data_IF_732222752443
#
_entry.id   IF_732222752443
#
_cell.length_a   1.000
_cell.length_b   1.000
_cell.length_c   1.000
_cell.angle_alpha   90.00
_cell.angle_beta   90.00
_cell.angle_gamma   90.00
#
_symmetry.space_group_name_H-M   'P 1'
#
loop_
_entity.id
_entity.type
_entity.pdbx_description
1 polymer ?
#
# COMPACT_ATOMS: atom_id res chain seq x y z
N UNK A 1 31.43 58.52 13.32
CA UNK A 1 30.76 57.76 12.42
C UNK A 1 31.13 56.27 13.34
N UNK A 2 30.28 56.15 14.06
CA UNK A 2 30.98 54.82 15.10
C UNK A 2 29.30 54.13 15.78
N UNK A 3 28.67 54.51 16.68
CA UNK A 3 28.30 53.91 17.95
C UNK A 3 26.77 53.80 17.44
N UNK A 4 26.40 54.49 16.40
CA UNK A 4 24.70 54.40 16.32
C UNK A 4 24.50 52.95 14.93
N UNK A 5 25.69 53.44 14.12
CA UNK A 5 26.11 52.14 13.03
C UNK A 5 25.83 50.77 14.00
N UNK A 6 26.87 50.21 14.73
CA UNK A 6 27.22 49.28 15.74
C UNK A 6 25.68 49.13 16.80
N UNK A 7 24.58 49.74 16.83
CA UNK A 7 23.65 49.78 17.51
C UNK A 7 22.67 48.96 16.88
N UNK A 8 22.75 49.71 15.61
CA UNK A 8 21.83 48.81 14.64
C UNK A 8 22.05 47.64 14.39
N UNK A 9 23.49 47.54 13.77
CA UNK A 9 23.88 46.33 13.42
C UNK A 9 23.75 44.81 14.49
N UNK A 10 23.84 45.28 15.39
CA UNK A 10 23.64 44.66 16.70
C UNK A 10 22.38 44.33 16.86
N UNK A 11 20.98 45.29 16.74
CA UNK A 11 19.84 45.04 16.53
C UNK A 11 18.61 44.05 15.81
N UNK A 12 19.80 44.47 14.45
CA UNK A 12 19.34 43.59 13.45
C UNK A 12 19.69 42.35 13.60
N UNK A 13 21.08 42.01 14.47
CA UNK A 13 21.97 40.22 14.21
C UNK A 13 20.65 39.99 15.72
N UNK A 14 20.32 40.47 16.01
CA UNK A 14 18.90 40.34 17.38
C UNK A 14 17.69 39.87 16.70
N UNK A 15 17.50 40.64 16.17
CA UNK A 15 16.12 40.04 15.14
C UNK A 15 16.41 38.69 14.59
N UNK A 16 17.69 38.78 13.74
CA UNK A 16 17.50 37.98 12.74
C UNK A 16 17.64 36.40 13.76
N UNK A 17 18.38 36.43 14.88
CA UNK A 17 18.78 35.27 15.82
C UNK A 17 17.40 34.98 16.25
N UNK A 18 16.10 35.82 16.66
CA UNK A 18 15.14 35.38 17.49
C UNK A 18 14.39 35.05 16.00
N UNK A 19 13.89 35.36 15.00
CA UNK A 19 13.45 34.63 13.64
C UNK A 19 13.89 33.21 13.68
N UNK A 20 15.39 33.26 13.95
CA UNK A 20 15.70 31.88 13.34
C UNK A 20 15.37 31.00 15.07
N UNK A 21 15.14 30.73 15.88
CA UNK A 21 14.80 30.60 16.95
C UNK A 21 13.31 29.99 16.76
N UNK A 22 12.76 31.25 16.14
CA UNK A 22 10.89 30.75 15.44
C UNK A 22 10.93 29.95 14.68
N UNK A 23 11.73 30.05 13.66
CA UNK A 23 11.68 29.25 12.58
C UNK A 23 12.10 27.56 12.96
N UNK A 24 13.01 27.55 13.75
CA UNK A 24 13.58 26.54 14.35
C UNK A 24 12.96 25.40 15.54
N UNK A 25 11.94 26.43 16.10
CA UNK A 25 10.63 25.99 17.10
C UNK A 25 9.42 25.64 16.13
N UNK A 26 9.37 26.30 15.31
CA UNK A 26 8.32 25.74 14.36
C UNK A 26 8.62 24.57 13.58
N UNK A 27 9.34 24.25 13.04
CA UNK A 27 10.18 23.50 12.45
C UNK A 27 10.25 21.81 13.32
N UNK A 28 10.46 22.40 14.71
CA UNK A 28 10.06 20.71 15.19
C UNK A 28 8.64 20.48 15.85
N UNK A 29 7.97 21.62 15.72
CA UNK A 29 6.82 21.34 15.59
C UNK A 29 6.32 20.38 15.00
N UNK A 30 5.89 21.32 13.65
CA UNK A 30 5.83 20.59 12.44
C UNK A 30 6.65 19.20 12.42
N UNK A 31 7.49 18.96 12.52
CA UNK A 31 8.14 17.55 12.72
C UNK A 31 7.81 16.62 13.91
N UNK A 32 7.25 17.22 15.18
CA UNK A 32 7.17 16.62 16.02
C UNK A 32 5.01 16.07 15.49
N UNK A 33 4.51 16.92 14.45
CA UNK A 33 2.96 16.60 14.15
C UNK A 33 2.85 15.80 13.38
N UNK A 34 4.44 15.57 12.20
CA UNK A 34 4.37 14.46 11.32
C UNK A 34 4.58 13.56 11.45
N UNK A 35 5.65 13.24 12.36
CA UNK A 35 5.86 12.21 13.12
C UNK A 35 4.55 11.30 13.95
N UNK A 36 3.88 12.19 14.71
CA UNK A 36 2.79 11.73 15.26
C UNK A 36 1.65 11.43 14.22
N UNK A 37 1.72 11.92 13.15
CA UNK A 37 0.18 11.62 12.20
C UNK A 37 0.50 9.99 11.28
N UNK A 38 1.79 10.52 11.21
CA UNK A 38 2.02 9.22 10.20
C UNK A 38 2.07 7.89 11.48
N UNK A 39 2.16 8.36 12.23
CA UNK A 39 2.36 6.88 13.55
C UNK A 39 0.38 6.29 13.75
N UNK A 40 -0.24 7.61 14.03
CA UNK A 40 -1.42 7.05 14.01
C UNK A 40 -2.17 6.67 12.75
N UNK A 41 -1.68 7.13 11.33
CA UNK A 41 -2.32 6.87 10.23
C UNK A 41 -1.86 4.79 10.11
N UNK A 42 -0.52 4.68 10.14
CA UNK A 42 -0.11 3.64 10.25
C UNK A 42 -0.78 2.52 11.58
N UNK A 43 -1.33 2.90 12.72
CA UNK A 43 -1.73 2.28 13.28
C UNK A 43 -2.79 1.78 12.91
N UNK A 44 -3.74 2.93 12.65
CA UNK A 44 -4.74 2.63 11.92
C UNK A 44 -5.44 1.59 11.06
N UNK A 45 -4.21 1.45 9.96
CA UNK A 45 -4.17 0.47 9.23
C UNK A 45 -3.32 -0.78 9.64
N UNK A 46 -2.56 -0.67 10.77
CA UNK A 46 -2.55 -2.07 11.66
C UNK A 46 -3.61 -2.92 12.34
N UNK A 47 -4.56 -1.30 12.63
CA UNK A 47 -5.78 -2.39 13.55
C UNK A 47 -7.13 -2.90 11.69
N UNK A 48 -7.12 -2.12 11.42
CA UNK A 48 -7.95 -2.13 10.27
C UNK A 48 -7.75 -4.04 9.45
N UNK A 49 -6.26 -4.28 9.50
CA UNK A 49 -5.90 -5.53 8.58
C UNK A 49 -6.09 -6.54 9.62
N UNK A 50 -5.54 -6.35 10.84
CA UNK A 50 -4.94 -7.17 12.19
C UNK A 50 -6.66 -7.92 12.58
N UNK A 51 -7.56 -7.02 12.28
CA UNK A 51 -8.78 -7.04 12.28
C UNK A 51 -9.34 -8.11 11.52
N UNK A 52 -9.57 -7.76 10.14
CA UNK A 52 -9.57 -8.36 9.34
C UNK A 52 -9.15 -9.66 9.43
N UNK A 53 -7.78 -9.50 9.55
CA UNK A 53 -7.62 -11.44 9.68
C UNK A 53 -7.88 -11.63 10.75
N UNK A 54 -7.96 -11.88 11.63
CA UNK A 54 -8.86 -12.26 13.19
C UNK A 54 -10.02 -12.43 12.92
N UNK A 55 -10.84 -11.86 11.96
CA UNK A 55 -12.24 -12.00 11.74
C UNK A 55 -12.49 -13.07 10.42
N UNK A 56 -11.77 -12.97 9.37
CA UNK A 56 -11.93 -14.01 8.81
C UNK A 56 -11.32 -15.53 9.52
N UNK A 57 -10.32 -15.25 10.11
CA UNK A 57 -9.46 -16.77 11.09
C UNK A 57 -10.86 -16.90 11.74
N UNK A 58 -11.46 -16.09 12.71
CA UNK A 58 -12.79 -16.36 13.54
C UNK A 58 -13.87 -16.95 13.12
N UNK A 59 -14.33 -16.96 11.31
CA UNK A 59 -15.68 -16.79 10.87
C UNK A 59 -15.12 -18.33 10.41
N UNK A 60 -14.12 -18.85 9.70
CA UNK A 60 -13.50 -20.03 9.19
C UNK A 60 -13.17 -20.89 9.97
N UNK A 61 -13.04 -20.34 11.58
CA UNK A 61 -13.07 -21.37 12.30
C UNK A 61 -14.35 -21.99 12.73
N UNK A 62 -15.73 -20.98 12.75
CA UNK A 62 -16.85 -21.24 13.21
C UNK A 62 -17.87 -21.67 12.51
N UNK A 63 -17.44 -21.02 11.02
CA UNK A 63 -18.61 -21.38 10.36
C UNK A 63 -17.46 -22.30 8.86
N UNK A 64 -16.92 -22.64 9.19
CA UNK A 64 -16.21 -23.61 8.41
C UNK A 64 -16.12 -23.19 6.48
N UNK A 65 -16.45 -23.61 5.86
CA UNK A 65 -16.10 -23.47 4.59
C UNK A 65 -17.43 -21.95 3.86
N UNK A 66 -18.54 -22.53 4.88
CA UNK A 66 -19.39 -21.42 4.34
C UNK A 66 -19.01 -20.05 4.72
N UNK A 67 -18.33 -19.66 5.85
CA UNK A 67 -17.31 -18.55 5.89
C UNK A 67 -17.00 -17.89 4.48
N UNK A 68 -16.15 -18.78 3.65
CA UNK A 68 -15.43 -18.29 2.49
C UNK A 68 -16.50 -17.08 1.44
N UNK A 69 -17.20 -17.93 1.39
CA UNK A 69 -18.65 -16.69 0.40
C UNK A 69 -19.10 -15.47 1.08
N UNK A 70 -19.35 -15.99 2.60
CA UNK A 70 -19.72 -14.28 3.44
C UNK A 70 -18.26 -13.45 3.65
N UNK A 71 -17.12 -13.70 2.92
CA UNK A 71 -16.02 -12.74 3.72
C UNK A 71 -16.15 -11.56 3.03
N UNK A 72 -16.59 -11.36 2.00
CA UNK A 72 -17.00 -10.23 1.25
C UNK A 72 -18.12 -9.15 2.13
N UNK A 73 -18.94 -9.70 2.29
CA UNK A 73 -20.36 -8.98 3.36
C UNK A 73 -19.61 -8.67 4.45
N UNK A 74 -18.71 -9.53 5.59
CA UNK A 74 -18.43 -9.10 6.68
C UNK A 74 -17.28 -8.14 6.66
N UNK A 75 -15.89 -8.25 5.64
CA UNK A 75 -14.91 -7.52 5.73
C UNK A 75 -15.21 -6.48 4.77
N UNK A 76 -15.57 -6.10 3.94
CA UNK A 76 -15.65 -5.09 3.08
C UNK A 76 -15.76 -3.56 3.62
N UNK A 77 -16.54 -3.20 4.46
CA UNK A 77 -16.74 -1.91 4.64
C UNK A 77 -15.10 -1.67 5.53
N UNK A 78 -14.24 -2.35 6.19
CA UNK A 78 -13.09 -2.42 6.83
C UNK A 78 -12.48 -2.16 6.00
N UNK A 79 -12.50 -2.96 4.67
CA UNK A 79 -11.21 -2.91 3.88
C UNK A 79 -11.12 -1.69 2.54
N UNK A 80 -12.18 -1.38 2.59
CA UNK A 80 -13.09 0.27 2.00
C UNK A 80 -12.85 1.37 2.39
N UNK A 81 -12.52 1.12 3.80
CA UNK A 81 -11.86 2.38 4.92
C UNK A 81 -10.11 1.84 4.97
N UNK A 82 -9.65 1.05 4.90
CA UNK A 82 -8.15 0.47 4.72
C UNK A 82 -7.31 0.69 3.26
N UNK A 83 -8.21 0.87 2.22
CA UNK A 83 -7.32 1.19 0.99
C UNK A 83 -7.67 2.82 0.31
N UNK A 84 -9.05 3.42 1.35
CA UNK A 84 -8.64 4.86 1.58
C UNK A 84 -7.82 5.80 1.85
N UNK A 85 -7.86 4.85 3.17
CA UNK A 85 -6.29 5.58 4.07
C UNK A 85 -4.76 5.25 3.42
N UNK A 86 -5.15 3.89 2.10
CA UNK A 86 -4.05 3.81 1.45
C UNK A 86 -3.51 4.91 0.59
N UNK A 87 -5.01 5.53 -0.12
CA UNK A 87 -4.47 6.73 -1.29
C UNK A 87 -3.78 7.70 -0.55
N UNK A 88 -4.32 8.25 0.81
CA UNK A 88 -3.74 8.95 1.53
C UNK A 88 -1.99 8.93 1.88
N UNK A 89 -1.92 7.84 2.29
CA UNK A 89 -0.03 7.36 1.85
C UNK A 89 0.60 7.95 0.47
N UNK A 90 0.14 7.33 -0.64
CA UNK A 90 0.31 8.01 -1.70
C UNK A 90 0.55 9.68 -1.87
N UNK A 91 -0.54 10.53 -1.49
CA UNK A 91 -0.57 11.92 -1.60
C UNK A 91 0.62 11.90 -0.55
N UNK A 92 0.44 12.32 0.64
CA UNK A 92 1.45 11.78 1.45
C UNK A 92 3.05 11.87 0.97
N UNK A 93 3.39 10.99 0.40
CA UNK A 93 4.50 10.78 -0.69
C UNK A 93 4.72 11.89 -1.59
N UNK A 94 3.68 12.01 -2.32
CA UNK A 94 3.55 12.83 -3.26
C UNK A 94 4.07 14.10 -2.69
N UNK A 95 3.56 14.67 -1.29
CA UNK A 95 3.73 15.59 -0.64
C UNK A 95 5.15 16.11 -0.09
N UNK A 96 5.98 14.64 -0.12
CA UNK A 96 7.73 14.13 0.34
C UNK A 96 7.20 14.56 2.09
N UNK A 97 6.49 14.04 2.08
CA UNK A 97 5.69 13.91 3.45
C UNK A 97 6.23 12.84 4.26
N UNK A 98 6.77 11.31 3.17
CA UNK A 98 7.60 10.25 3.29
C UNK A 98 9.04 10.11 2.40
N UNK A 99 9.92 10.13 2.39
CA UNK A 99 11.08 9.61 1.95
C UNK A 99 10.76 8.12 1.19
N UNK A 100 9.69 8.05 0.56
CA UNK A 100 9.49 6.43 0.06
C UNK A 100 9.41 7.06 -1.95
N UNK A 101 9.93 6.15 -2.62
CA UNK A 101 9.19 6.41 -4.04
C UNK A 101 8.15 6.82 -4.57
N UNK A 102 7.29 7.43 -4.69
CA UNK A 102 5.88 7.63 -5.10
C UNK A 102 5.21 6.81 -5.91
N UNK A 103 5.94 6.73 -7.51
CA UNK A 103 5.97 6.00 -8.22
C UNK A 103 5.51 4.52 -7.82
N UNK A 104 6.37 3.71 -7.16
CA UNK A 104 5.89 2.35 -7.06
C UNK A 104 4.91 1.99 -5.90
N UNK A 105 4.53 2.94 -5.23
CA UNK A 105 3.40 3.11 -3.89
C UNK A 105 2.43 3.42 -4.40
N UNK A 106 1.86 4.59 -5.46
CA UNK A 106 1.45 4.84 -6.68
C UNK A 106 0.66 3.47 -6.81
N UNK A 107 1.51 2.90 -7.73
CA UNK A 107 0.80 1.62 -8.53
C UNK A 107 0.50 0.39 -7.93
N UNK A 108 0.84 0.10 -6.45
CA UNK A 108 0.84 -0.75 -5.53
C UNK A 108 -0.88 -0.66 -5.17
N UNK A 109 -0.93 0.53 -4.84
CA UNK A 109 -2.17 1.08 -4.26
C UNK A 109 -2.97 0.88 -5.27
N UNK A 110 -2.98 1.49 -6.44
CA UNK A 110 -4.03 1.49 -7.31
C UNK A 110 -4.11 0.01 -7.58
N UNK A 111 -3.39 -0.73 -8.26
CA UNK A 111 -3.85 -1.69 -8.16
C UNK A 111 -4.93 -3.21 -7.37
N UNK A 112 -4.66 -2.48 -6.20
CA UNK A 112 -5.51 -3.11 -5.20
C UNK A 112 -6.87 -2.48 -5.08
N UNK A 113 -6.72 -1.13 -5.01
CA UNK A 113 -8.11 -0.27 -5.54
C UNK A 113 -8.53 -1.36 -6.91
N UNK A 114 -8.28 -1.10 -7.88
CA UNK A 114 -8.96 -1.54 -8.80
C UNK A 114 -9.58 -3.21 -8.81
N UNK A 115 -9.05 -4.14 -8.25
CA UNK A 115 -9.41 -5.16 -7.60
C UNK A 115 -10.53 -5.35 -6.37
N UNK A 116 -10.76 -4.61 -5.81
CA UNK A 116 -11.20 -4.02 -4.62
C UNK A 116 -12.86 -3.28 -5.03
N UNK A 117 -12.55 -2.14 -5.50
CA UNK A 117 -13.48 -1.30 -5.94
C UNK A 117 -14.42 -1.69 -6.93
N UNK A 118 -13.32 -1.92 -8.31
CA UNK A 118 -14.08 -2.45 -9.64
C UNK A 118 -14.28 -3.84 -9.75
N UNK A 119 -13.61 -4.82 -9.46
CA UNK A 119 -13.74 -6.50 -9.96
C UNK A 119 -14.14 -6.87 -8.56
N UNK A 120 -14.29 -6.59 -6.95
CA UNK A 120 -15.31 -6.93 -6.39
C UNK A 120 -16.58 -6.17 -5.90
N UNK A 121 -16.28 -4.73 -6.14
CA UNK A 121 -17.18 -3.70 -5.79
C UNK A 121 -18.87 -4.02 -6.89
N UNK A 122 -17.81 -4.47 -8.29
CA UNK A 122 -18.71 -4.00 -9.28
C UNK A 122 -19.73 -5.52 -9.95
N UNK A 123 -19.13 -6.78 -9.36
CA UNK A 123 -19.32 -7.97 -9.83
C UNK A 123 -19.76 -8.84 -8.75
N UNK A 124 -21.34 -8.71 -8.51
CA UNK A 124 -21.96 -9.57 -7.21
C UNK A 124 -21.50 -11.27 -7.46
N UNK A 125 -21.35 -11.24 -8.13
CA UNK A 125 -21.07 -12.59 -8.46
C UNK A 125 -19.49 -13.28 -8.25
N UNK A 126 -18.88 -12.63 -7.73
CA UNK A 126 -17.49 -12.15 -7.65
C UNK A 126 -17.45 -12.55 -6.13
N UNK A 127 -18.77 -11.63 -5.19
CA UNK A 127 -18.31 -11.42 -3.82
C UNK A 127 -18.70 -12.54 -3.03
N UNK A 128 -19.58 -13.84 -3.97
CA UNK A 128 -19.65 -15.04 -3.50
C UNK A 128 -18.47 -15.91 -4.14
N UNK A 129 -17.37 -15.75 -4.18
CA UNK A 129 -16.40 -16.65 -4.81
C UNK A 129 -15.54 -16.62 -3.53
N UNK A 130 -15.09 -18.06 -3.19
CA UNK A 130 -14.22 -18.07 -2.22
C UNK A 130 -12.61 -17.80 -2.22
N UNK A 131 -12.40 -17.13 -3.48
CA UNK A 131 -11.02 -16.53 -4.09
C UNK A 131 -10.71 -14.94 -3.06
N UNK A 132 -12.19 -14.07 -2.80
CA UNK A 132 -12.39 -13.06 -2.13
C UNK A 132 -11.53 -13.74 -0.93
N UNK A 133 -11.55 -14.68 -0.31
CA UNK A 133 -11.59 -15.23 1.08
C UNK A 133 -9.81 -15.00 0.92
N UNK A 134 -9.44 -15.84 -0.06
CA UNK A 134 -7.60 -15.99 -0.19
C UNK A 134 -7.14 -14.27 -0.79
N UNK A 135 -8.00 -13.50 -1.10
CA UNK A 135 -7.13 -12.40 -1.68
C UNK A 135 -7.31 -11.32 0.01
N UNK A 136 -8.21 -11.47 0.16
CA UNK A 136 -8.18 -10.21 1.55
C UNK A 136 -7.59 -11.25 2.88
N UNK A 137 -7.40 -12.49 3.09
CA UNK A 137 -6.69 -13.14 3.91
C UNK A 137 -5.23 -13.09 3.57
N UNK A 138 -4.97 -12.83 2.19
CA UNK A 138 -2.97 -12.54 1.95
C UNK A 138 -2.90 -11.22 2.26
N UNK A 139 -3.80 -10.08 1.69
CA UNK A 139 -3.35 -9.10 1.78
C UNK A 139 -3.08 -8.48 3.82
N UNK A 140 -4.39 -8.91 4.50
CA UNK A 140 -4.01 -8.41 5.65
C UNK A 140 -2.96 -9.00 6.31
N UNK A 141 -3.01 -10.60 6.01
CA UNK A 141 -1.14 -11.04 6.53
C UNK A 141 -0.21 -10.41 5.90
N UNK A 142 -0.42 -10.09 4.75
CA UNK A 142 1.14 -9.16 3.89
C UNK A 142 1.26 -7.74 4.82
N UNK A 143 0.22 -7.20 5.28
CA UNK A 143 0.51 -5.70 5.53
C UNK A 143 0.73 -5.58 7.42
N UNK A 144 0.10 -6.85 7.65
CA UNK A 144 0.68 -7.33 9.10
C UNK A 144 2.00 -7.21 9.23
N UNK A 145 2.68 -8.32 8.73
CA UNK A 145 3.85 -8.49 8.57
C UNK A 145 4.45 -7.01 7.52
N UNK A 146 4.34 -6.21 7.51
CA UNK A 146 4.66 -4.87 6.75
C UNK A 146 5.21 -4.00 7.88
N UNK A 147 3.75 -3.98 8.52
CA UNK A 147 4.17 -3.19 10.06
C UNK A 147 5.02 -3.57 11.01
N UNK A 148 5.59 -4.89 11.11
CA UNK A 148 6.01 -5.51 12.04
C UNK A 148 7.26 -5.58 11.59
N UNK A 149 7.68 -5.55 10.39
CA UNK A 149 8.85 -5.10 10.28
C UNK A 149 10.04 -4.41 10.98
N UNK A 150 9.75 -2.88 10.57
CA UNK A 150 10.43 -1.96 11.21
C UNK A 150 10.94 -2.15 12.55
N UNK A 151 10.05 -2.86 13.28
CA UNK A 151 10.25 -3.18 15.05
C UNK A 151 11.01 -4.62 15.00
N UNK A 152 10.85 -5.44 14.05
CA UNK A 152 11.55 -6.80 14.51
C UNK A 152 12.87 -6.65 13.58
N UNK A 153 13.40 -5.75 12.46
CA UNK A 153 14.82 -5.73 11.68
C UNK A 153 15.78 -4.88 12.77
N UNK A 154 15.73 -5.18 14.53
CA UNK A 154 17.13 -4.71 14.78
C UNK A 154 17.37 -5.64 15.37
N UNK A 155 17.28 -7.23 14.86
CA UNK A 155 17.93 -8.37 15.52
C UNK A 155 18.04 -9.01 14.27
N UNK A 156 19.41 -9.89 14.13
CA UNK A 156 19.72 -10.44 12.90
C UNK A 156 18.59 -11.84 12.84
N UNK A 157 18.30 -12.26 13.71
CA UNK A 157 17.36 -13.57 14.08
C UNK A 157 15.97 -13.14 13.25
N UNK A 158 15.63 -12.25 12.45
CA UNK A 158 14.25 -11.75 11.92
C UNK A 158 14.62 -11.95 10.28
N UNK A 159 15.67 -12.09 9.57
CA UNK A 159 16.06 -12.56 7.85
C UNK A 159 15.29 -13.44 7.61
N UNK A 160 15.11 -14.34 8.08
CA UNK A 160 14.14 -15.71 7.86
C UNK A 160 12.50 -14.97 7.87
N UNK A 161 12.32 -13.91 8.69
CA UNK A 161 11.02 -13.24 7.87
C UNK A 161 10.75 -12.54 7.01
N UNK A 162 12.00 -11.84 6.86
CA UNK A 162 12.30 -10.58 5.36
C UNK A 162 12.30 -11.70 4.22
N UNK A 163 12.82 -12.79 4.44
CA UNK A 163 12.98 -13.64 3.37
C UNK A 163 11.64 -14.42 3.00
N UNK A 164 10.58 -14.93 4.18
CA UNK A 164 8.87 -15.21 4.15
C UNK A 164 8.22 -14.48 3.45
N UNK A 165 8.51 -13.02 3.63
CA UNK A 165 7.40 -11.87 2.92
C UNK A 165 7.87 -11.83 1.22
N UNK A 166 9.50 -11.63 1.37
CA UNK A 166 9.89 -11.47 -0.01
C UNK A 166 9.48 -12.38 -0.97
N UNK A 167 10.33 -14.11 -0.59
CA UNK A 167 9.92 -15.41 -1.17
C UNK A 167 8.70 -15.80 -1.55
N UNK A 168 7.66 -15.66 -0.31
CA UNK A 168 6.34 -16.37 -0.57
C UNK A 168 5.03 -15.45 -0.62
N UNK A 169 5.41 -14.51 0.67
CA UNK A 169 4.36 -13.62 0.54
C UNK A 169 3.56 -12.76 -0.47
N UNK A 170 4.73 -12.13 -1.23
CA UNK A 170 4.53 -11.26 -2.24
C UNK A 170 3.98 -12.10 -3.04
N UNK A 171 4.84 -13.18 -3.83
CA UNK A 171 4.37 -13.41 -4.88
C UNK A 171 2.45 -14.50 -4.70
N UNK A 172 2.74 -14.68 -3.41
CA UNK A 172 1.40 -15.44 -3.02
C UNK A 172 -0.01 -14.11 -3.37
N UNK A 173 0.51 -13.43 -2.79
CA UNK A 173 -0.68 -11.96 -2.51
C UNK A 173 -0.88 -11.69 -4.36
N UNK A 174 0.55 -11.79 -5.27
CA UNK A 174 0.36 -11.52 -6.16
C UNK A 174 -0.52 -12.17 -7.49
N UNK A 175 -0.23 -13.42 -6.92
CA UNK A 175 -0.98 -14.62 -7.99
C UNK A 175 -2.37 -14.68 -7.09
N UNK A 176 -2.89 -14.39 -6.19
CA UNK A 176 -4.42 -14.57 -5.70
C UNK A 176 -5.35 -13.15 -6.23
N UNK A 177 -4.94 -12.06 -6.29
CA UNK A 177 -4.88 -10.67 -7.12
C UNK A 177 -5.33 -11.36 -8.80
N UNK A 178 -3.95 -11.94 -9.17
CA UNK A 178 -4.37 -12.51 -11.22
C UNK A 178 -5.25 -13.55 -11.18
N UNK A 179 -5.19 -13.99 -10.17
CA UNK A 179 -6.59 -15.85 -10.02
C UNK A 179 -8.07 -14.31 -10.05
N UNK A 180 -8.28 -13.73 -9.50
CA UNK A 180 -9.15 -13.34 -8.72
C UNK A 180 -9.71 -12.06 -10.24
N UNK A 181 -8.47 -11.69 -10.49
CA UNK A 181 -8.86 -10.82 -12.38
C UNK A 181 -9.18 -12.04 -13.29
N UNK A 182 -8.29 -12.75 -13.08
CA UNK A 182 -8.80 -14.21 -14.55
C UNK A 182 -10.32 -14.38 -14.45
N UNK A 183 -10.43 -14.78 -13.13
CA UNK A 183 -12.14 -15.72 -12.68
C UNK A 183 -13.27 -14.00 -13.02
N UNK A 184 -12.66 -12.95 -13.06
CA UNK A 184 -13.46 -11.93 -13.09
C UNK A 184 -13.74 -11.45 -14.56
N UNK A 185 -12.74 -11.63 -15.60
CA UNK A 185 -12.72 -11.68 -17.13
C UNK A 185 -14.07 -12.05 -17.45
N UNK A 186 -14.28 -13.13 -17.63
CA UNK A 186 -15.20 -13.64 -18.26
C UNK A 186 -17.09 -13.29 -17.88
N UNK A 187 -17.20 -13.18 -16.42
CA UNK A 187 -17.91 -12.21 -15.82
C UNK A 187 -18.10 -10.70 -16.36
N UNK A 188 -17.27 -9.94 -16.79
CA UNK A 188 -17.21 -8.80 -17.63
C UNK A 188 -17.45 -8.66 -19.20
N UNK A 189 -16.62 -9.87 -19.14
CA UNK A 189 -17.03 -10.30 -21.16
C UNK A 189 -18.20 -10.19 -21.22
N UNK A 190 -19.19 -11.04 -20.04
CA UNK A 190 -20.35 -11.28 -19.80
C UNK A 190 -21.43 -10.40 -19.97
N UNK A 191 -21.21 -9.50 -18.81
CA UNK A 191 -22.00 -8.73 -18.25
C UNK A 191 -21.59 -7.34 -18.66
N UNK A 192 -20.80 -6.67 -19.62
CA UNK A 192 -20.59 -5.74 -20.80
C UNK A 192 -20.67 -4.37 -19.62
N UNK A 193 -20.19 -4.75 -18.51
CA UNK A 193 -20.08 -3.21 -17.24
C UNK A 193 -18.95 -2.32 -17.51
N UNK A 194 -19.15 -1.63 -17.86
CA UNK A 194 -17.74 -0.42 -18.59
C UNK A 194 -17.43 -0.52 -20.11
N UNK A 195 -18.33 -1.43 -20.37
CA UNK A 195 -18.34 -1.46 -22.14
C UNK A 195 -19.09 -0.05 -22.62
N UNK A 196 -18.38 0.76 -22.91
CA UNK A 196 -18.99 1.42 -23.25
C UNK A 196 -19.33 1.68 -24.38
N UNK A 197 -20.67 1.60 -25.12
CA UNK A 197 -20.97 1.59 -26.79
C UNK A 197 -21.10 2.56 -27.40
N UNK A 198 -20.34 3.27 -28.01
CA UNK A 198 -20.79 4.24 -29.17
C UNK A 198 -19.18 4.65 -29.94
N UNK A 199 -19.51 5.74 -30.76
CA UNK A 199 -20.43 5.24 -32.29
C UNK A 199 -18.59 5.25 -33.49
N UNK A 200 -19.19 4.66 -34.21
CA UNK A 200 -18.14 3.98 -35.52
C UNK A 200 -17.12 4.96 -35.83
N UNK A 201 -16.77 6.10 -35.62
CA UNK A 201 -16.33 7.15 -36.11
C UNK A 201 -14.85 7.71 -35.65
N UNK A 202 -14.57 6.56 -34.34
CA UNK A 202 -13.00 6.94 -34.09
C UNK A 202 -12.79 5.13 -33.58
N UNK A 203 -12.14 4.97 -34.59
CA UNK A 203 -11.52 3.76 -34.24
C UNK A 203 -11.14 2.37 -33.57
N UNK A 204 -10.99 3.00 -32.14
CA UNK A 204 -10.06 2.80 -30.75
C UNK A 204 -11.62 2.19 -29.96
N UNK A 205 -11.36 0.74 -29.96
CA UNK A 205 -11.54 -0.28 -28.90
C UNK A 205 -11.10 -0.08 -27.82
N UNK A 206 -11.75 0.89 -26.69
CA UNK A 206 -10.66 0.74 -25.31
C UNK A 206 -12.05 -0.17 -24.31
N UNK A 207 -12.11 -1.69 -24.75
CA UNK A 207 -12.83 -2.50 -23.42
C UNK A 207 -12.60 -2.07 -22.03
N UNK A 208 -13.14 -2.02 -21.10
CA UNK A 208 -12.45 -2.14 -19.95
C UNK A 208 -11.76 -3.56 -19.93
N UNK A 209 -12.30 -4.61 -19.98
CA UNK A 209 -11.43 -6.56 -20.52
C UNK A 209 -9.98 -5.91 -21.17
N UNK A 210 -9.92 -4.91 -21.78
CA UNK A 210 -8.15 -4.60 -22.18
C UNK A 210 -7.35 -4.03 -21.37
N UNK A 211 -7.60 -2.86 -20.46
CA UNK A 211 -7.25 -2.45 -18.93
C UNK A 211 -7.10 -3.53 -18.36
N UNK A 212 -7.88 -4.53 -18.01
CA UNK A 212 -7.89 -5.69 -17.16
C UNK A 212 -6.75 -6.38 -17.63
N UNK A 213 -6.51 -6.82 -18.58
CA UNK A 213 -5.56 -7.55 -19.25
C UNK A 213 -4.33 -7.11 -19.28
N UNK A 214 -4.13 -5.28 -19.58
CA UNK A 214 -3.04 -5.09 -19.03
C UNK A 214 -2.83 -5.23 -18.34
N UNK A 215 -3.57 -4.32 -16.83
CA UNK A 215 -2.60 -4.88 -15.49
C UNK A 215 -2.29 -6.02 -14.65
N UNK A 216 -2.99 -7.14 -15.85
CA UNK A 216 -2.31 -8.70 -15.81
C UNK A 216 -0.69 -8.81 -15.98
N UNK A 217 -1.18 -8.07 -16.93
CA UNK A 217 0.47 -8.19 -18.09
C UNK A 217 1.39 -7.21 -16.99
N UNK A 218 0.88 -6.21 -16.63
CA UNK A 218 2.14 -5.46 -15.79
C UNK A 218 2.23 -6.43 -14.72
N UNK A 219 1.27 -6.84 -14.00
CA UNK A 219 1.81 -7.39 -12.05
C UNK A 219 2.37 -8.53 -12.57
N UNK A 220 1.54 -9.82 -14.06
CA UNK A 220 3.04 -10.91 -14.50
C UNK A 220 4.47 -9.90 -14.55
N UNK A 221 4.62 -9.11 -15.42
CA UNK A 221 6.04 -8.35 -15.45
C UNK A 221 6.73 -8.13 -13.99
N UNK A 222 6.18 -7.52 -13.64
CA UNK A 222 6.24 -6.85 -12.01
C UNK A 222 6.68 -8.11 -10.92
N UNK A 223 5.87 -9.57 -11.01
CA UNK A 223 6.33 -10.38 -10.43
C UNK A 223 7.86 -11.47 -11.02
N UNK A 224 8.27 -11.38 -12.31
CA UNK A 224 8.79 -11.73 -12.75
C UNK A 224 10.51 -10.92 -12.45
N UNK A 225 9.96 -9.54 -12.20
CA UNK A 225 11.22 -8.46 -11.84
C UNK A 225 11.23 -9.16 -10.57
N UNK A 226 10.59 -9.42 -9.76
CA UNK A 226 10.80 -9.26 -8.17
C UNK A 226 11.76 -10.92 -7.99
N UNK A 227 10.87 -11.72 -8.84
CA UNK A 227 11.76 -13.48 -8.82
C UNK A 227 13.41 -13.27 -8.63
N UNK A 228 13.12 -12.35 -10.37
CA UNK A 228 14.13 -12.11 -10.93
C UNK A 228 15.61 -11.70 -9.72
N UNK A 229 14.81 -10.92 -9.32
CA UNK A 229 16.06 -9.80 -8.13
C UNK A 229 16.14 -10.41 -6.91
N UNK A 230 14.78 -11.93 -6.61
CA UNK A 230 15.78 -12.66 -5.76
C UNK A 230 16.35 -13.38 -5.67
N UNK A 231 16.82 -13.88 -7.28
CA UNK A 231 17.37 -15.17 -7.36
C UNK A 231 18.85 -14.76 -7.84
N UNK A 232 18.53 -13.38 -8.62
CA UNK A 232 19.88 -13.08 -9.30
C UNK A 232 20.86 -13.20 -7.94
N UNK A 233 22.43 -14.10 -7.88
CA UNK A 233 23.27 -14.10 -6.78
C UNK A 233 24.31 -12.84 -7.40
N UNK A 234 23.99 -12.24 -8.07
CA UNK A 234 24.79 -11.05 -8.49
C UNK A 234 24.49 -9.87 -7.38
N UNK A 235 25.29 -9.84 -6.27
CA UNK A 235 25.56 -8.42 -5.64
C UNK A 235 25.19 -7.45 -4.84
N UNK A 236 24.24 -7.60 -3.59
CA UNK A 236 24.71 -7.04 -2.38
C UNK A 236 24.40 -7.60 -1.33
N UNK A 237 24.35 -8.45 -0.54
CA UNK A 237 24.58 -7.87 1.18
C UNK A 237 22.86 -7.60 1.43
N UNK A 238 22.63 -8.43 2.08
CA UNK A 238 21.92 -8.43 3.59
C UNK A 238 22.98 -8.12 4.71
N UNK A 239 23.83 -6.71 4.06
CA UNK A 239 24.85 -6.10 5.71
C UNK A 239 24.21 -5.29 6.25
N UNK A 240 23.15 -5.67 7.04
CA UNK A 240 23.15 -5.08 8.51
C UNK A 240 24.21 -3.69 8.65
N UNK A 241 24.38 -3.00 8.29
CA UNK A 241 25.67 -1.92 8.58
C UNK A 241 25.36 -2.26 9.91
N UNK A 242 26.05 -2.37 10.92
CA UNK A 242 26.08 -2.43 12.45
C UNK A 242 26.54 -1.01 12.31
N UNK A 243 25.91 -0.43 13.49
CA UNK A 243 25.86 1.01 14.05
C UNK A 243 27.52 0.77 14.56
N UNK A 244 28.16 0.84 13.81
CA UNK A 244 29.42 1.94 15.00
C UNK A 244 29.80 3.14 14.56
N UNK A 245 29.25 3.55 15.80
CA UNK A 245 30.16 4.73 16.77
C UNK A 245 28.37 5.90 16.90
#
# INVERSE_FOLDING_TARGET
MDQKQVRIRSMEASAESATAAERQEQCGVLDAVRRHYLFMYNLLQFLGFSWTFSLLTANLILHGQGALYNAFSSCAAVLYGCQMLAVLEVINAAVGLVKTPVFPAMIQVMGRNVVLFVVFGSLPEMQERSVVFWVFYLWSISEVFRLAFPVLSLDAKFAMLIWLRHALLYPLTTLTEAVAVLQSLPLFDQSRLFSVPLPEAVGFSVSFSFSLRLYLLLTFVGFFINIRHLVSPTGRSFRLKPHTD
#
